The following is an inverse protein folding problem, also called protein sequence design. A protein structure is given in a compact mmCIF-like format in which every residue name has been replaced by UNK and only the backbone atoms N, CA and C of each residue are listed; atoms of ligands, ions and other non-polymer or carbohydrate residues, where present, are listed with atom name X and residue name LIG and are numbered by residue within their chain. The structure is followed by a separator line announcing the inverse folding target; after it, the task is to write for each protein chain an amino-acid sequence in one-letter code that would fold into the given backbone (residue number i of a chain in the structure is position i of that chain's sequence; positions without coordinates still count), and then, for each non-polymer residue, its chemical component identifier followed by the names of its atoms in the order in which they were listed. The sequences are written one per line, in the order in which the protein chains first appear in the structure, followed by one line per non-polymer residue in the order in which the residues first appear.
data_IF_509037996584
#
_entry.id   IF_509037996584
#
_cell.length_a   1.000
_cell.length_b   1.000
_cell.length_c   1.000
_cell.angle_alpha   90.00
_cell.angle_beta   90.00
_cell.angle_gamma   90.00
#
_symmetry.space_group_name_H-M   'P 1'
#
loop_
_entity.id
_entity.type
_entity.pdbx_description
1 polymer ?
#
# COMPACT_ATOMS: atom_id res chain seq x y z
N UNK A 1 -19.80 -4.61 -6.38
CA UNK A 1 -20.42 -2.85 -5.46
C UNK A 1 -19.91 -3.68 -4.06
N UNK A 2 -19.39 -1.96 -3.73
CA UNK A 2 -18.97 -1.98 -2.41
C UNK A 2 -20.21 -1.52 -1.84
N UNK A 3 -20.35 -2.12 -0.47
CA UNK A 3 -21.44 -2.04 0.36
C UNK A 3 -21.14 -0.88 1.63
N UNK A 4 -19.99 -0.77 1.86
CA UNK A 4 -19.20 -0.28 2.96
C UNK A 4 -17.72 -0.64 3.16
N UNK A 5 -17.33 1.09 4.24
CA UNK A 5 -16.04 1.22 4.14
C UNK A 5 -16.33 1.15 6.46
N UNK A 6 -15.48 0.30 7.22
CA UNK A 6 -15.35 0.07 8.41
C UNK A 6 -14.02 -0.08 8.82
N UNK A 7 -13.66 -0.32 10.21
CA UNK A 7 -12.28 -0.36 10.93
C UNK A 7 -11.66 1.33 10.70
N UNK A 8 -12.06 2.45 11.50
CA UNK A 8 -12.07 3.47 11.19
C UNK A 8 -10.84 3.67 12.29
N UNK A 9 -10.13 3.08 13.01
CA UNK A 9 -9.33 3.38 14.26
C UNK A 9 -8.00 3.92 14.02
N UNK A 10 -7.57 3.44 12.31
CA UNK A 10 -6.59 3.84 12.33
C UNK A 10 -6.76 5.21 11.26
N UNK A 11 -7.77 5.90 11.59
CA UNK A 11 -8.34 7.13 10.77
C UNK A 11 -7.21 8.17 11.34
N UNK A 12 -6.88 8.98 10.68
CA UNK A 12 -6.01 10.29 10.97
C UNK A 12 -5.90 11.66 10.30
N UNK A 13 -5.73 12.53 10.49
CA UNK A 13 -5.74 13.49 9.50
C UNK A 13 -3.89 13.50 8.45
N UNK A 14 -3.94 13.10 7.73
CA UNK A 14 -2.67 13.00 6.78
C UNK A 14 -2.80 13.37 5.15
N UNK A 15 -1.84 13.28 4.32
CA UNK A 15 -1.74 13.07 3.08
C UNK A 15 -2.62 11.99 2.21
N UNK A 16 -3.68 12.40 1.50
CA UNK A 16 -4.88 12.03 0.71
C UNK A 16 -3.62 10.87 -0.26
N UNK A 17 -3.22 11.52 -0.95
CA UNK A 17 -1.94 9.82 -1.55
C UNK A 17 -1.11 8.86 -0.93
N UNK A 18 -1.17 9.14 0.47
CA UNK A 18 -0.48 8.05 1.38
C UNK A 18 -1.50 7.33 1.50
N UNK A 19 -3.33 6.97 1.51
CA UNK A 19 -3.77 6.44 1.66
C UNK A 19 -4.11 5.42 0.51
N UNK A 20 -4.23 6.15 -0.54
CA UNK A 20 -4.15 5.05 -1.60
C UNK A 20 -2.36 4.58 -1.75
N UNK A 21 -1.31 5.17 -1.81
CA UNK A 21 0.01 3.81 -1.10
C UNK A 21 -0.60 2.78 -0.09
N UNK A 22 -1.16 3.24 0.84
CA UNK A 22 -1.48 1.95 1.37
C UNK A 22 -2.35 0.80 0.60
N UNK A 23 -3.42 1.26 0.02
CA UNK A 23 -4.06 0.60 -0.60
C UNK A 23 -3.83 -0.19 -1.60
N UNK A 24 -2.43 0.47 -2.59
CA UNK A 24 -1.35 -0.37 -3.53
C UNK A 24 -1.13 -1.30 -2.73
N UNK A 25 -0.47 -0.93 -1.51
CA UNK A 25 0.12 -2.24 -1.07
C UNK A 25 -0.84 -3.39 -0.64
N UNK A 26 -1.74 -2.78 -0.28
CA UNK A 26 -2.55 -3.82 0.17
C UNK A 26 -3.50 -5.07 -0.87
N UNK A 27 -4.02 -4.00 -1.96
CA UNK A 27 -4.33 -4.82 -3.00
C UNK A 27 -4.29 -5.12 -4.67
N UNK A 28 -2.93 -4.61 -4.46
CA UNK A 28 -2.25 -4.35 -5.99
C UNK A 28 -1.23 -5.85 -5.72
N UNK A 29 -0.60 -6.54 -4.95
CA UNK A 29 0.22 -7.43 -4.81
C UNK A 29 -0.85 -9.23 -4.80
N UNK A 30 -0.17 -9.71 -5.52
CA UNK A 30 -0.71 -11.06 -5.67
C UNK A 30 -0.21 -11.70 -4.31
N UNK A 31 -0.87 -12.89 -3.94
CA UNK A 31 -0.37 -13.67 -2.83
C UNK A 31 0.83 -14.56 -2.92
N UNK A 32 1.78 -14.34 -3.97
CA UNK A 32 3.11 -15.12 -4.53
C UNK A 32 3.88 -13.46 -4.15
N UNK A 33 3.84 -12.45 -4.28
CA UNK A 33 4.34 -11.25 -3.89
C UNK A 33 4.49 -10.56 -5.50
N UNK A 34 4.30 -11.28 -6.26
CA UNK A 34 4.04 -10.44 -7.74
C UNK A 34 3.26 -9.11 -7.22
N UNK A 35 3.50 -8.23 -7.97
CA UNK A 35 2.93 -7.40 -8.16
C UNK A 35 2.20 -7.13 -9.42
N UNK A 36 0.68 -6.92 -9.30
CA UNK A 36 -0.57 -6.66 -10.15
C UNK A 36 -0.64 -5.31 -10.87
N UNK A 37 0.01 -4.73 -12.02
CA UNK A 37 -0.10 -3.72 -12.70
C UNK A 37 -2.09 -3.20 -12.98
N UNK A 38 -2.48 -4.49 -13.24
CA UNK A 38 -3.90 -4.89 -14.08
C UNK A 38 -4.76 -3.83 -12.60
N UNK A 39 -4.16 -4.32 -11.32
CA UNK A 39 -5.50 -4.19 -10.31
C UNK A 39 -4.33 -2.86 -10.19
N UNK A 40 -3.63 -1.82 -9.90
CA UNK A 40 -2.93 -0.97 -9.61
C UNK A 40 -3.46 0.00 -10.44
N UNK A 41 -3.54 -0.18 -11.98
CA UNK A 41 -3.81 0.59 -12.89
C UNK A 41 -5.59 1.20 -12.57
N UNK A 42 -6.48 -0.24 -12.75
CA UNK A 42 -7.80 -0.09 -12.11
C UNK A 42 -8.17 0.87 -10.64
N UNK A 43 -7.31 0.25 -10.05
CA UNK A 43 -7.45 1.13 -8.73
C UNK A 43 -6.92 2.83 -8.96
N UNK A 44 -5.95 3.36 -9.46
CA UNK A 44 -5.50 4.57 -10.22
C UNK A 44 -6.78 5.04 -10.56
N UNK A 45 -7.02 4.79 -11.94
CA UNK A 45 -7.94 4.78 -12.21
C UNK A 45 -9.77 5.90 -12.13
N UNK A 46 -10.00 4.79 -11.27
CA UNK A 46 -11.09 4.88 -10.49
C UNK A 46 -11.33 6.02 -9.56
N UNK A 47 -9.88 5.97 -8.39
CA UNK A 47 -9.79 7.07 -7.59
C UNK A 47 -9.74 8.31 -8.61
N UNK A 48 -9.19 8.54 -10.02
CA UNK A 48 -8.83 9.89 -10.34
C UNK A 48 -9.95 10.22 -10.72
N UNK A 49 -11.17 9.23 -11.78
CA UNK A 49 -12.22 9.32 -12.05
C UNK A 49 -13.39 10.07 -11.16
N UNK A 50 -12.79 9.95 -9.85
CA UNK A 50 -13.72 10.67 -8.25
C UNK A 50 -13.02 11.96 -8.39
N UNK A 51 -11.42 11.76 -7.74
CA UNK A 51 -10.82 12.78 -7.57
C UNK A 51 -9.22 12.88 -7.99
N UNK A 52 -9.19 13.97 -9.36
CA UNK A 52 -7.88 13.61 -10.09
C UNK A 52 -6.87 14.47 -8.91
N UNK A 53 -5.92 13.13 -9.37
CA UNK A 53 -4.21 13.59 -8.47
C UNK A 53 -3.58 14.51 -9.21
N UNK A 54 -3.25 15.61 -8.32
CA UNK A 54 -2.46 16.61 -8.29
C UNK A 54 -0.65 15.52 -8.64
N UNK A 55 0.19 16.39 -10.16
CA UNK A 55 1.02 16.54 -10.54
C UNK A 55 2.14 16.12 -9.16
N UNK A 56 2.49 16.66 -8.30
CA UNK A 56 2.91 16.44 -6.73
C UNK A 56 2.56 15.05 -6.27
N UNK A 57 0.97 14.84 -5.87
CA UNK A 57 1.36 13.82 -5.38
C UNK A 57 1.22 12.66 -6.46
N UNK A 58 1.16 12.51 -7.46
CA UNK A 58 1.85 11.50 -8.37
C UNK A 58 2.89 11.25 -8.78
N UNK A 59 3.97 12.48 -8.21
CA UNK A 59 5.49 12.74 -7.98
C UNK A 59 5.78 11.77 -7.13
N UNK A 60 4.61 12.11 -5.96
CA UNK A 60 5.60 11.32 -4.66
C UNK A 60 4.96 9.94 -3.95
N UNK A 61 4.14 9.63 -5.02
CA UNK A 61 3.57 8.35 -5.02
C UNK A 61 4.51 7.13 -4.65
N UNK A 62 5.23 6.93 -5.50
CA UNK A 62 6.18 5.93 -4.91
C UNK A 62 6.70 5.72 -3.53
N UNK A 63 7.49 7.30 -3.07
CA UNK A 63 7.77 7.45 -1.67
C UNK A 63 7.07 6.86 -0.89
N UNK A 64 5.95 7.63 -1.24
CA UNK A 64 4.48 7.14 0.09
C UNK A 64 4.19 5.96 -0.09
N UNK A 65 4.43 4.57 -1.16
CA UNK A 65 4.09 3.77 -1.33
C UNK A 65 5.39 2.89 -0.78
N UNK A 66 6.81 2.85 -0.66
CA UNK A 66 7.77 2.87 0.21
C UNK A 66 7.54 2.93 1.94
N UNK A 67 7.00 4.34 1.82
CA UNK A 67 6.33 4.73 3.43
C UNK A 67 5.30 3.86 4.03
N UNK A 68 4.54 3.74 2.94
CA UNK A 68 3.49 2.49 3.35
C UNK A 68 4.00 1.06 4.03
N UNK A 69 4.77 0.57 3.05
CA UNK A 69 5.16 -1.11 3.21
C UNK A 69 6.35 -1.09 4.20
N UNK A 70 7.14 0.37 4.29
CA UNK A 70 7.70 0.39 5.68
C UNK A 70 7.05 0.37 7.10
N UNK A 71 5.80 1.34 7.20
CA UNK A 71 4.99 1.00 8.40
C UNK A 71 4.52 -0.04 8.32
N UNK A 72 4.16 -1.10 7.69
CA UNK A 72 3.75 -2.39 8.09
C UNK A 72 4.81 -3.18 8.26
N UNK A 73 5.93 -3.04 7.57
CA UNK A 73 6.77 -3.96 7.71
C UNK A 73 7.34 -3.77 9.45
N UNK A 74 7.44 -2.72 9.96
CA UNK A 74 7.69 -2.43 11.21
C UNK A 74 6.59 -2.92 12.10
N UNK A 75 5.35 -2.86 11.86
CA UNK A 75 4.58 -3.21 12.99
C UNK A 75 4.47 -4.63 12.91
N UNK A 76 4.83 -5.22 11.89
CA UNK A 76 4.73 -6.85 11.97
C UNK A 76 5.66 -7.46 12.57
N UNK A 77 6.94 -6.67 12.26
CA UNK A 77 8.04 -7.15 13.11
C UNK A 77 7.95 -6.96 14.21
N UNK A 78 7.87 -5.83 14.95
CA UNK A 78 7.28 -5.68 16.50
C UNK A 78 6.14 -6.48 16.98
N UNK A 79 5.29 -6.68 16.28
CA UNK A 79 4.05 -7.69 16.94
C UNK A 79 4.94 -9.20 16.99
N UNK A 80 5.78 -9.21 15.67
CA UNK A 80 6.37 -10.88 15.51
C UNK A 80 7.73 -10.56 16.85
N UNK A 81 8.25 -9.87 17.19
CA UNK A 81 9.61 -9.83 17.90
C UNK A 81 8.43 -9.89 19.67
N UNK A 82 7.42 -9.47 19.56
CA UNK A 82 6.76 -9.15 21.28
C UNK A 82 5.37 -10.33 21.27
N UNK A 83 5.28 -10.95 20.44
CA UNK A 83 4.24 -11.83 20.70
C UNK A 83 4.57 -12.95 21.81
N UNK A 84 3.53 -13.04 22.85
CA UNK A 84 3.74 -14.21 23.52
C UNK A 84 3.71 -15.78 22.64
N UNK A 85 4.28 -16.52 23.37
CA UNK A 85 4.55 -17.92 23.31
C UNK A 85 2.69 -18.45 23.37
N UNK A 86 2.55 -18.01 23.90
CA UNK A 86 0.72 -18.85 24.61
C UNK A 86 -0.60 -17.82 23.67
N UNK A 87 0.54 -16.84 22.87
CA UNK A 87 -1.05 -16.45 22.18
C UNK A 87 -1.18 -16.84 20.63
N UNK A 88 -3.12 -17.21 20.62
CA UNK A 88 -3.21 -18.29 19.84
C UNK A 88 -3.30 -17.41 18.27
N UNK A 89 -2.85 -15.86 18.27
CA UNK A 89 -2.95 -15.47 17.02
C UNK A 89 -1.63 -15.45 16.30
N UNK A 90 -1.69 -16.01 15.48
CA UNK A 90 -0.28 -15.89 14.70
C UNK A 90 -0.16 -14.89 14.16
N UNK A 91 1.10 -14.44 14.80
CA UNK A 91 1.82 -13.14 14.21
C UNK A 91 2.86 -13.33 12.31
N UNK A 92 1.26 -12.44 11.70
CA UNK A 92 2.00 -12.07 10.39
C UNK A 92 3.06 -11.98 9.73
N UNK A 93 3.85 -13.02 9.01
CA UNK A 93 5.59 -12.30 7.75
C UNK A 93 5.16 -10.99 7.51
N UNK A 94 6.48 -10.52 8.41
CA UNK A 94 6.74 -9.19 7.78
C UNK A 94 8.03 -9.03 7.05
N UNK A 95 8.19 -10.24 6.40
CA UNK A 95 8.87 -10.48 4.61
C UNK A 95 8.00 -10.29 4.12
N UNK A 96 6.78 -10.22 3.85
CA UNK A 96 5.96 -9.82 2.84
C UNK A 96 5.96 -8.31 2.47
N UNK A 97 5.79 -7.46 3.72
CA UNK A 97 6.45 -6.06 3.40
C UNK A 97 7.70 -5.48 2.84
N UNK A 98 8.67 -6.47 3.37
CA UNK A 98 9.86 -6.13 3.25
C UNK A 98 10.15 -6.51 1.63
N UNK A 99 9.63 -7.64 1.24
CA UNK A 99 9.41 -7.30 -0.77
C UNK A 99 8.73 -6.68 -1.35
N UNK A 100 7.77 -6.05 -0.69
CA UNK A 100 6.74 -5.59 -1.29
C UNK A 100 7.72 -3.60 -1.33
N UNK A 101 8.39 -3.34 -0.30
CA UNK A 101 9.23 -2.28 -0.01
C UNK A 101 10.17 -2.29 -1.18
N UNK A 102 10.98 -3.63 -1.39
CA UNK A 102 12.14 -3.41 -2.32
C UNK A 102 11.31 -3.66 -3.88
N UNK A 103 10.51 -3.99 -4.09
CA UNK A 103 9.90 -3.42 -4.80
C UNK A 103 9.26 -1.88 -5.38
N UNK A 104 8.61 -0.92 -4.39
CA UNK A 104 8.50 0.27 -4.79
C UNK A 104 9.81 0.69 -4.76
N UNK A 105 10.38 0.29 -4.06
CA UNK A 105 12.29 0.86 -4.54
C UNK A 105 12.55 0.76 -5.51
N UNK A 106 12.36 -0.15 -6.69
CA UNK A 106 12.28 -0.23 -7.91
C UNK A 106 11.67 0.52 -8.82
N UNK A 107 10.74 1.15 -8.45
CA UNK A 107 9.99 2.24 -9.22
C UNK A 107 10.31 3.47 -9.14
N UNK A 108 10.49 3.70 -10.68
CA UNK A 108 10.88 4.91 -10.76
C UNK A 108 9.73 6.25 -11.05
N UNK A 109 8.66 6.06 -11.46
CA UNK A 109 7.62 6.94 -11.73
C UNK A 109 6.38 6.36 -11.59
N UNK A 110 5.31 6.87 -10.66
CA UNK A 110 3.87 6.42 -10.63
C UNK A 110 3.30 5.63 -12.28
N UNK A 111 4.00 6.11 -13.54
CA UNK A 111 3.54 5.07 -14.68
C UNK A 111 4.10 3.31 -14.12
N UNK A 112 4.90 3.08 -13.62
CA UNK A 112 5.30 1.86 -13.45
C UNK A 112 4.20 1.18 -12.54
N UNK A 113 3.38 1.76 -11.82
CA UNK A 113 2.10 1.75 -11.35
C UNK A 113 1.08 1.20 -12.38
N UNK A 114 0.97 1.61 -13.85
CA UNK A 114 0.10 1.53 -14.46
C UNK A 114 -0.85 2.64 -15.03
N UNK A 115 -0.64 3.77 -14.27
CA UNK A 115 -1.36 4.79 -15.38
C UNK A 115 -0.38 5.45 -16.14
N UNK A 116 -1.25 6.19 -16.90
CA UNK A 116 -0.84 6.71 -18.69
C UNK A 116 -0.09 8.13 -18.27
N UNK A 117 0.00 8.54 -19.03
CA UNK A 117 0.55 10.19 -18.96
C UNK A 117 -1.29 11.20 -18.25
N UNK A 118 -0.30 12.12 -17.86
CA UNK A 118 -1.71 13.11 -17.54
C UNK A 118 -0.81 14.58 -17.97
#
# INVERSE_FOLDING_TARGET
RCSGLIDFYFACTDTIAYDIAVCLNAWCFEPDGSFNVTKARALLQAYESVRPLSPAELEWLPTLARGAALRFLLTRTYDLLNTDANALVKAKDPNEYLRKLRFHQRVKSYRDYGLGEH
#
